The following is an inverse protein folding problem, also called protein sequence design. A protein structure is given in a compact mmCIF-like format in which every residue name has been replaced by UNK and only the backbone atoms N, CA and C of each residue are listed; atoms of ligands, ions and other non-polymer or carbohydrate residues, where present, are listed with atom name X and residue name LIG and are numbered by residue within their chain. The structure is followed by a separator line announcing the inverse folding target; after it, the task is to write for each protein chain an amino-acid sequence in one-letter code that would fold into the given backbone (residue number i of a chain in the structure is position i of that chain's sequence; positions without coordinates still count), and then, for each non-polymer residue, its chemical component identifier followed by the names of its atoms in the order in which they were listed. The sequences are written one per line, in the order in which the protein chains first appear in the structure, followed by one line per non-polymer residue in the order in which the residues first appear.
data_IF_918891076997
#
_entry.id   IF_918891076997
#
_cell.length_a   1.000
_cell.length_b   1.000
_cell.length_c   1.000
_cell.angle_alpha   90.00
_cell.angle_beta   90.00
_cell.angle_gamma   90.00
#
_symmetry.space_group_name_H-M   'P 1'
#
loop_
_entity.id
_entity.type
_entity.pdbx_description
1 polymer ?
#
# COMPACT_ATOMS: atom_id res chain seq x y z
N UNK A 1 -7.33 -8.96 -15.62
CA UNK A 1 -6.69 -9.56 -15.59
C UNK A 1 -6.18 -10.36 -16.76
N UNK A 2 -5.12 -10.74 -17.36
CA UNK A 2 -5.14 -11.92 -18.22
C UNK A 2 -5.81 -13.36 -17.70
N UNK A 3 -5.63 -14.61 -18.42
CA UNK A 3 -6.51 -15.93 -17.83
C UNK A 3 -5.29 -16.59 -17.40
N UNK A 4 -5.48 -16.70 -15.88
CA UNK A 4 -5.12 -18.04 -14.78
C UNK A 4 -4.06 -16.59 -13.95
N UNK A 5 -4.28 -15.04 -14.65
CA UNK A 5 -3.70 -14.25 -13.27
C UNK A 5 -4.16 -14.22 -11.91
N UNK A 6 -3.92 -13.63 -10.86
CA UNK A 6 -4.47 -13.15 -9.74
C UNK A 6 -5.12 -12.33 -10.13
N UNK A 7 -6.53 -12.05 -9.41
CA UNK A 7 -7.02 -10.93 -9.34
C UNK A 7 -6.54 -9.77 -8.35
N UNK A 8 -6.86 -8.85 -8.38
CA UNK A 8 -6.93 -7.78 -7.06
C UNK A 8 -7.37 -8.17 -5.60
N UNK A 9 -8.33 -8.61 -5.78
CA UNK A 9 -8.51 -9.22 -4.42
C UNK A 9 -7.86 -10.30 -3.84
N UNK A 10 -7.02 -11.94 -4.59
CA UNK A 10 -6.55 -12.51 -4.15
C UNK A 10 -4.79 -11.73 -3.87
N UNK A 11 -4.65 -10.74 -4.79
CA UNK A 11 -3.09 -9.84 -4.07
C UNK A 11 -3.39 -9.62 -2.73
N UNK A 12 -4.54 -8.47 -2.39
CA UNK A 12 -5.00 -8.52 -1.08
C UNK A 12 -4.83 -9.26 0.03
N UNK A 13 -6.09 -10.66 -0.16
CA UNK A 13 -5.59 -11.73 0.50
C UNK A 13 -4.38 -11.98 0.76
N UNK A 14 -3.39 -12.56 -0.03
CA UNK A 14 -1.97 -12.64 0.10
C UNK A 14 -0.91 -12.07 0.67
N UNK A 15 -1.45 -10.71 0.85
CA UNK A 15 -0.59 -9.38 1.18
C UNK A 15 -1.10 -9.54 3.24
N UNK A 16 -2.20 -10.13 3.16
CA UNK A 16 -2.45 -9.63 4.99
C UNK A 16 -1.75 -10.42 5.93
N UNK A 17 -1.31 -12.13 5.82
CA UNK A 17 -0.39 -12.23 7.18
C UNK A 17 1.05 -11.59 7.12
N UNK A 18 1.70 -10.82 6.00
CA UNK A 18 2.32 -10.14 5.65
C UNK A 18 2.29 -8.98 6.56
N UNK A 19 1.26 -8.37 6.68
CA UNK A 19 0.71 -7.08 6.73
C UNK A 19 0.53 -7.16 8.59
N UNK A 20 0.11 -8.23 9.21
CA UNK A 20 -0.14 -8.54 10.35
C UNK A 20 1.33 -8.96 11.34
N UNK A 21 2.24 -9.44 9.99
CA UNK A 21 3.55 -9.90 10.92
C UNK A 21 4.37 -8.03 11.12
N UNK A 22 4.35 -7.12 10.15
CA UNK A 22 4.58 -6.05 9.97
C UNK A 22 3.96 -5.19 10.96
N UNK A 23 2.84 -5.14 11.90
CA UNK A 23 2.10 -4.54 12.86
C UNK A 23 2.20 -5.31 14.36
N UNK A 24 2.77 -6.70 14.17
CA UNK A 24 3.15 -7.18 15.48
C UNK A 24 4.73 -6.57 15.97
N UNK A 25 5.57 -6.00 14.99
CA UNK A 25 6.95 -6.05 15.11
C UNK A 25 6.58 -4.80 15.82
N UNK A 26 5.83 -4.06 15.43
CA UNK A 26 5.66 -2.51 15.61
C UNK A 26 6.92 -1.66 15.82
N UNK A 27 7.40 -1.62 14.70
CA UNK A 27 8.60 -1.08 13.87
C UNK A 27 8.42 -0.09 12.36
N UNK A 28 8.93 0.50 11.97
CA UNK A 28 8.77 1.45 10.57
C UNK A 28 9.27 0.44 9.72
N UNK A 29 8.70 0.06 8.57
CA UNK A 29 9.18 -1.01 7.58
C UNK A 29 9.22 -0.11 6.12
N UNK A 30 10.08 -0.05 5.67
CA UNK A 30 10.47 0.36 4.21
C UNK A 30 10.34 -0.86 2.76
N UNK A 31 8.86 -1.00 2.60
CA UNK A 31 8.64 -1.92 1.22
C UNK A 31 9.15 -1.15 -0.29
N UNK A 32 10.03 -1.96 -0.83
CA UNK A 32 10.39 -1.71 -2.55
C UNK A 32 9.54 -2.99 -3.08
N UNK A 33 8.91 -2.00 -3.48
CA UNK A 33 7.89 -3.36 -4.90
C UNK A 33 7.08 -2.57 -5.59
N UNK A 34 6.41 -3.71 -6.48
CA UNK A 34 5.91 -3.39 -7.62
C UNK A 34 4.89 -2.38 -7.28
N UNK A 35 3.88 -1.34 -8.57
CA UNK A 35 3.40 -0.87 -8.27
C UNK A 35 1.46 -1.67 -8.02
N UNK A 36 1.77 -3.00 -8.65
CA UNK A 36 0.32 -3.78 -8.00
C UNK A 36 0.34 -3.76 -6.67
N UNK A 37 1.43 -4.21 -5.62
CA UNK A 37 1.32 -4.33 -4.75
C UNK A 37 0.73 -2.81 -3.72
N UNK A 38 1.68 -1.23 -4.16
CA UNK A 38 0.97 -0.46 -4.04
C UNK A 38 -0.07 -0.04 -3.72
N UNK A 39 -0.85 -0.58 -5.43
CA UNK A 39 -2.53 -0.46 -5.60
C UNK A 39 -2.74 -1.02 -4.26
N UNK A 40 -2.66 -2.70 -4.44
CA UNK A 40 -3.41 -3.58 -3.73
C UNK A 40 -3.68 -2.59 -2.15
N UNK A 41 -2.43 -2.12 -1.53
CA UNK A 41 -2.34 -1.93 -0.20
C UNK A 41 -3.59 -0.44 -0.05
N UNK A 42 -2.99 0.32 -0.88
CA UNK A 42 -3.87 1.34 -1.29
C UNK A 42 -5.34 1.16 -1.39
N UNK A 43 -5.66 0.68 -1.91
CA UNK A 43 -7.21 0.00 -2.33
C UNK A 43 -7.70 -0.50 -0.79
N UNK A 44 -7.32 -1.92 -0.70
CA UNK A 44 -7.37 -1.84 0.98
C UNK A 44 -7.46 -0.80 1.98
N UNK A 45 -6.54 -0.02 2.12
CA UNK A 45 -6.57 1.22 3.31
C UNK A 45 -7.69 2.27 2.40
N UNK A 46 -8.34 2.47 1.44
CA UNK A 46 -9.30 3.82 1.33
C UNK A 46 -10.66 2.83 0.96
N UNK A 47 -10.51 1.47 0.53
CA UNK A 47 -12.11 1.01 0.56
C UNK A 47 -12.53 0.91 -1.17
N UNK A 48 -11.20 0.82 -2.11
CA UNK A 48 -11.73 0.77 -3.54
C UNK A 48 -11.62 -0.25 -4.16
N UNK A 49 -12.39 -0.61 -4.65
CA UNK A 49 -12.65 -2.38 -5.03
C UNK A 49 -11.50 -2.35 -6.66
N UNK A 50 -10.36 -1.22 -6.70
CA UNK A 50 -9.28 -1.40 -7.76
C UNK A 50 -10.58 -1.55 -9.04
N UNK A 51 -12.05 -0.88 -9.56
CA UNK A 51 -12.37 -0.86 -10.22
C UNK A 51 -12.06 0.43 -10.66
N UNK A 52 -12.34 0.82 -12.46
CA UNK A 52 -12.18 2.23 -12.57
C UNK A 52 -10.69 3.56 -12.23
N UNK A 53 -11.26 4.23 -11.86
CA UNK A 53 -9.95 5.29 -12.00
C UNK A 53 -9.49 5.31 -10.31
N UNK A 54 -8.40 4.98 -10.01
CA UNK A 54 -8.24 5.59 -8.44
C UNK A 54 -9.01 6.52 -8.10
N UNK A 55 -9.25 6.59 -6.42
CA UNK A 55 -9.48 7.71 -5.81
C UNK A 55 -8.79 8.74 -5.85
N UNK A 56 -6.55 8.57 -5.87
CA UNK A 56 -5.76 9.70 -5.87
C UNK A 56 -5.23 9.35 -6.83
N UNK A 57 -4.57 9.90 -7.70
CA UNK A 57 -3.52 10.05 -8.69
C UNK A 57 -1.67 9.93 -8.02
N UNK A 58 -0.95 8.72 -8.23
CA UNK A 58 -0.49 8.26 -7.82
C UNK A 58 0.91 9.24 -8.35
N UNK A 59 1.81 9.60 -7.76
CA UNK A 59 3.25 9.81 -8.08
C UNK A 59 4.30 8.73 -7.68
N UNK A 60 4.58 7.97 -8.98
CA UNK A 60 5.12 6.82 -8.75
C UNK A 60 7.14 6.83 -8.31
N UNK A 61 7.27 8.49 -8.35
CA UNK A 61 8.49 8.48 -7.78
C UNK A 61 8.21 8.75 -6.00
N UNK A 62 7.22 8.65 -5.48
CA UNK A 62 7.39 9.05 -4.30
C UNK A 62 6.54 7.75 -3.77
N UNK A 63 6.93 7.68 -2.09
CA UNK A 63 6.68 6.83 -1.48
C UNK A 63 4.68 7.33 -0.86
N UNK A 64 4.92 5.70 -0.93
CA UNK A 64 3.05 5.98 -0.36
C UNK A 64 2.69 5.51 1.17
N UNK A 65 2.72 6.49 2.58
CA UNK A 65 2.63 5.91 3.77
C UNK A 65 1.74 5.36 4.08
N UNK A 66 0.85 3.95 5.17
CA UNK A 66 0.19 3.50 5.17
C UNK A 66 0.29 3.32 6.88
N UNK A 67 -0.41 3.35 7.84
CA UNK A 67 -0.27 2.98 9.25
C UNK A 67 -1.10 1.25 9.23
N UNK A 68 -0.84 0.71 9.95
CA UNK A 68 -1.23 -0.60 10.25
C UNK A 68 -1.80 -0.85 11.50
N UNK A 69 -3.27 -1.08 11.56
CA UNK A 69 -3.80 -1.07 12.93
C UNK A 69 -3.12 -2.63 13.98
N UNK A 70 -3.84 -3.30 14.54
CA UNK A 70 -3.42 -4.37 15.06
C UNK A 70 -3.58 -5.95 14.53
N UNK A 71 -4.55 -5.45 13.49
CA UNK A 71 -4.91 -6.40 12.46
C UNK A 71 -3.71 -6.46 11.85
N UNK A 72 -3.15 -5.23 11.30
CA UNK A 72 -2.47 -5.32 9.44
C UNK A 72 -3.27 -4.93 8.94
N UNK A 73 -4.19 -4.16 9.25
CA UNK A 73 -5.50 -3.72 8.43
C UNK A 73 -4.51 -2.13 8.03
N UNK A 74 -4.96 -1.77 7.17
CA UNK A 74 -3.79 -0.74 6.78
C UNK A 74 -5.00 0.55 6.16
N UNK A 75 -3.97 1.82 7.25
CA UNK A 75 -4.86 3.09 6.38
C UNK A 75 -3.67 4.04 5.69
N UNK A 76 -4.76 4.41 5.17
CA UNK A 76 -3.45 5.63 4.35
C UNK A 76 -3.12 6.90 5.08
N UNK A 77 -2.03 6.85 5.60
CA UNK A 77 -1.62 8.04 6.51
C UNK A 77 -1.04 9.41 5.70
N UNK A 78 -0.17 9.21 4.44
CA UNK A 78 0.21 10.43 3.87
C UNK A 78 0.13 9.73 2.24
N UNK A 79 -0.23 10.07 1.20
CA UNK A 79 0.08 9.60 -0.48
C UNK A 79 1.45 10.94 -0.94
N UNK A 80 2.10 10.06 -1.51
CA UNK A 80 3.09 10.80 -2.79
C UNK A 80 3.79 11.56 -1.85
N UNK A 81 4.38 10.93 -0.56
CA UNK A 81 5.82 11.01 0.41
C UNK A 81 6.77 11.51 -0.77
N UNK A 82 7.64 12.56 -1.11
CA UNK A 82 8.67 12.81 -1.47
C UNK A 82 10.35 11.77 -0.95
N UNK A 83 10.67 11.09 -2.11
CA UNK A 83 11.83 10.62 -1.35
C UNK A 83 13.15 11.33 -1.18
N UNK A 84 12.90 12.87 -1.89
CA UNK A 84 14.08 13.48 -1.67
C UNK A 84 13.88 14.39 -0.56
N UNK A 85 15.39 14.07 0.40
CA UNK A 85 15.30 14.75 1.46
C UNK A 85 14.52 16.47 1.54
N UNK A 86 14.03 16.76 2.64
CA UNK A 86 13.92 18.09 2.62
C UNK A 86 15.41 18.51 2.85
N UNK A 87 16.00 19.55 2.13
CA UNK A 87 16.85 20.92 2.55
C UNK A 87 15.79 21.21 4.11
N UNK A 88 17.12 21.24 5.06
CA UNK A 88 16.38 21.85 6.47
C UNK A 88 15.96 23.05 6.12
N UNK A 89 15.01 23.63 6.59
CA UNK A 89 14.67 24.75 7.21
C UNK A 89 15.28 25.24 8.23
#
# INVERSE_FOLDING_TARGET
SAPGGESPRQLQERLAPWLRAIAAEKQTVIGVCHKGIVRALFARAVGWDMLGRPPLKFDWNSAQLFHLDGEGRPSLERSNVSLIASEGA
#
